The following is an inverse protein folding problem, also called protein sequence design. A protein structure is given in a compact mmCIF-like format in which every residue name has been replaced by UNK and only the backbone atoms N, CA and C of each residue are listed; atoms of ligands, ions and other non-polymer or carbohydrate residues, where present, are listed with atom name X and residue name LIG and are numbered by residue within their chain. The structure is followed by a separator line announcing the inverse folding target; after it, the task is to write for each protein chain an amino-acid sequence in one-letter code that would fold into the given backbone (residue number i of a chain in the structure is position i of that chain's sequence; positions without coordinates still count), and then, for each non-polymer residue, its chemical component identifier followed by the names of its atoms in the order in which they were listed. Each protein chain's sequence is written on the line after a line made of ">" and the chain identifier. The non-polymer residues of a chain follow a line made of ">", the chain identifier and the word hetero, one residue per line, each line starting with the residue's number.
data_IF_107464883488
#
_entry.id   IF_107464883488
#
_cell.length_a   1.000
_cell.length_b   1.000
_cell.length_c   1.000
_cell.angle_alpha   90.00
_cell.angle_beta   90.00
_cell.angle_gamma   90.00
#
_symmetry.space_group_name_H-M   'P 1'
#
loop_
_entity.id
_entity.type
_entity.pdbx_description
1 polymer ?
#
# COMPACT_ATOMS: atom_id res chain seq x y z
N UNK A 1 24.34 14.90 -32.93
CA UNK A 1 24.18 14.34 -31.49
C UNK A 1 24.68 13.25 -31.06
N UNK A 2 23.57 12.10 -31.93
CA UNK A 2 23.93 10.73 -31.08
C UNK A 2 25.69 10.37 -31.92
N UNK A 3 26.17 10.89 -32.83
CA UNK A 3 27.79 10.49 -33.58
C UNK A 3 28.58 11.22 -32.17
N UNK A 4 28.29 12.01 -31.81
CA UNK A 4 29.26 12.84 -30.71
C UNK A 4 29.39 11.64 -29.06
N UNK A 5 27.80 11.15 -29.08
CA UNK A 5 27.90 10.35 -28.01
C UNK A 5 28.56 9.07 -27.92
N UNK A 6 28.20 8.43 -29.52
CA UNK A 6 29.31 7.15 -29.47
C UNK A 6 30.70 7.86 -29.62
N UNK A 7 31.16 8.67 -30.42
CA UNK A 7 32.79 8.69 -30.33
C UNK A 7 33.05 9.57 -28.94
N UNK A 8 32.25 9.72 -27.99
CA UNK A 8 33.05 10.41 -27.18
C UNK A 8 32.82 8.77 -25.94
N UNK A 9 31.90 7.87 -25.91
CA UNK A 9 31.75 6.40 -25.59
C UNK A 9 33.34 5.77 -25.84
N UNK A 10 33.24 5.82 -27.36
CA UNK A 10 34.06 4.87 -28.10
C UNK A 10 36.04 5.54 -27.37
N UNK A 11 35.97 6.54 -27.16
CA UNK A 11 37.43 7.90 -26.80
C UNK A 11 37.74 7.18 -25.62
N UNK A 12 36.35 7.21 -24.53
CA UNK A 12 36.72 6.55 -23.15
C UNK A 12 36.09 5.36 -22.65
N UNK A 13 37.22 4.60 -23.02
CA UNK A 13 36.12 2.91 -22.97
C UNK A 13 36.19 2.87 -21.85
N UNK A 14 37.52 2.89 -20.83
CA UNK A 14 37.43 2.46 -19.57
C UNK A 14 36.48 3.29 -18.63
N UNK A 15 35.93 4.25 -18.77
CA UNK A 15 34.97 4.99 -18.01
C UNK A 15 33.91 4.75 -18.59
N UNK A 16 33.45 3.98 -19.71
CA UNK A 16 32.13 3.23 -20.01
C UNK A 16 32.30 1.44 -19.24
N UNK A 17 33.31 1.02 -18.94
CA UNK A 17 33.51 -0.30 -18.45
C UNK A 17 33.35 0.27 -17.11
N UNK A 18 33.40 1.21 -16.66
CA UNK A 18 33.89 1.46 -15.27
C UNK A 18 32.46 1.72 -14.59
N UNK A 19 31.31 2.46 -15.43
CA UNK A 19 30.37 2.75 -15.57
C UNK A 19 29.13 1.48 -15.15
N UNK A 20 29.81 0.67 -16.41
CA UNK A 20 28.94 -0.79 -16.51
C UNK A 20 29.26 -1.12 -15.49
N UNK A 21 30.67 -1.55 -14.91
CA UNK A 21 30.43 -2.66 -13.99
C UNK A 21 30.11 -2.00 -12.39
N UNK A 22 30.01 -0.54 -12.14
CA UNK A 22 28.91 0.21 -10.94
C UNK A 22 27.49 0.06 -11.23
N UNK A 23 27.57 -0.10 -12.65
CA UNK A 23 25.42 -0.34 -12.57
C UNK A 23 25.50 -1.60 -12.46
N UNK A 24 26.26 -2.58 -12.88
CA UNK A 24 25.73 -3.98 -12.22
C UNK A 24 25.94 -4.22 -11.27
N UNK A 25 26.44 -3.41 -10.27
CA UNK A 25 27.14 -4.31 -8.77
C UNK A 25 25.87 -3.35 -8.06
N UNK A 26 25.39 -1.98 -8.19
CA UNK A 26 24.67 -1.44 -7.64
C UNK A 26 23.16 -2.22 -8.02
N UNK A 27 22.82 -2.75 -9.60
CA UNK A 27 21.42 -3.81 -9.78
C UNK A 27 21.59 -5.13 -9.11
N UNK A 28 22.92 -5.39 -9.13
CA UNK A 28 23.18 -6.83 -7.84
C UNK A 28 22.58 -6.75 -6.49
N UNK A 29 23.01 -5.08 -5.89
CA UNK A 29 22.32 -4.80 -4.29
C UNK A 29 20.69 -4.57 -4.48
N UNK A 30 20.45 -3.90 -5.21
CA UNK A 30 19.39 -3.94 -5.20
C UNK A 30 18.36 -5.23 -5.97
N UNK A 31 18.49 -6.21 -6.19
CA UNK A 31 18.15 -7.42 -6.49
C UNK A 31 17.84 -8.24 -5.49
N UNK A 32 19.02 -7.98 -4.58
CA UNK A 32 18.92 -8.67 -3.11
C UNK A 32 18.08 -7.93 -2.27
N UNK A 33 17.69 -6.61 -2.48
CA UNK A 33 17.03 -6.33 -1.31
C UNK A 33 15.64 -5.51 -2.31
N UNK A 34 15.37 -5.91 -3.16
CA UNK A 34 13.97 -5.95 -3.34
C UNK A 34 13.27 -6.86 -2.71
N UNK A 35 12.01 -6.69 -1.70
CA UNK A 35 11.37 -7.52 -1.02
C UNK A 35 10.38 -8.64 -2.59
N UNK A 36 10.80 -9.58 -2.39
CA UNK A 36 9.66 -10.57 -3.02
C UNK A 36 8.45 -10.59 -2.93
N UNK A 37 7.40 -10.71 -3.62
CA UNK A 37 6.49 -11.10 -2.93
C UNK A 37 5.72 -12.21 -4.15
N UNK A 38 5.24 -13.20 -3.42
CA UNK A 38 4.78 -14.63 -4.14
C UNK A 38 3.44 -13.95 -5.41
N UNK A 39 2.58 -13.15 -4.26
CA UNK A 39 1.62 -12.94 -5.32
C UNK A 39 0.94 -11.19 -5.08
N UNK A 40 0.60 -10.57 -6.46
CA UNK A 40 0.24 -9.52 -5.94
C UNK A 40 -1.02 -9.13 -4.92
N UNK A 41 -0.84 -7.78 -4.40
CA UNK A 41 -2.04 -6.89 -3.38
C UNK A 41 -3.37 -6.66 -5.01
N UNK A 42 -3.90 -7.48 -4.39
CA UNK A 42 -5.43 -7.20 -4.77
C UNK A 42 -6.58 -7.01 -4.30
N UNK A 43 -6.24 -6.82 -2.60
CA UNK A 43 -7.25 -6.27 -1.88
C UNK A 43 -7.33 -4.91 -2.46
N UNK A 44 -9.10 -4.88 -1.82
CA UNK A 44 -9.34 -3.00 -1.97
C UNK A 44 -8.55 -2.67 -0.31
N UNK A 45 -8.57 -1.36 -0.34
CA UNK A 45 -8.10 -0.53 0.50
C UNK A 45 -9.14 -0.66 1.96
N UNK A 46 -9.00 -1.37 2.95
CA UNK A 46 -10.30 -1.07 3.90
C UNK A 46 -9.60 -0.46 5.36
N UNK A 47 -10.42 0.13 5.91
CA UNK A 47 -9.75 0.39 7.40
C UNK A 47 -11.09 0.04 7.91
N UNK A 48 -10.70 -0.30 9.37
CA UNK A 48 -11.89 -1.49 10.05
C UNK A 48 -11.81 -0.51 11.84
N UNK A 49 -12.71 0.00 11.69
CA UNK A 49 -13.46 0.64 13.35
C UNK A 49 -13.79 -0.25 14.04
N UNK A 50 -12.92 -0.99 15.09
CA UNK A 50 -13.49 -2.00 16.03
C UNK A 50 -14.18 -1.55 17.29
N UNK A 51 -14.90 -1.57 17.98
CA UNK A 51 -15.44 -0.95 19.07
C UNK A 51 -16.28 -2.37 19.85
N UNK A 52 -16.04 -2.31 21.25
CA UNK A 52 -15.83 -3.04 22.36
C UNK A 52 -17.47 -2.37 23.17
N UNK A 53 -18.28 -3.15 23.46
CA UNK A 53 -19.60 -3.08 24.21
C UNK A 53 -19.94 -4.40 25.04
N UNK A 54 -19.53 -4.74 26.04
CA UNK A 54 -19.31 -6.11 26.47
C UNK A 54 -20.69 -5.81 27.26
N UNK A 55 -21.62 -6.87 27.41
CA UNK A 55 -22.91 -7.38 27.69
C UNK A 55 -24.09 -6.33 27.42
N UNK A 56 -23.83 -6.03 25.88
CA UNK A 56 -25.03 -5.15 24.87
C UNK A 56 -25.64 -5.94 24.22
N UNK A 57 -27.00 -6.29 24.32
CA UNK A 57 -27.52 -6.36 23.02
C UNK A 57 -27.24 -5.93 21.42
N UNK A 58 -27.07 -6.87 20.53
CA UNK A 58 -26.66 -6.12 19.05
C UNK A 58 -27.78 -5.07 18.64
N UNK A 59 -28.97 -4.96 19.04
CA UNK A 59 -29.81 -3.93 18.77
C UNK A 59 -29.45 -2.70 19.35
N UNK A 60 -28.94 -2.66 20.82
CA UNK A 60 -28.37 -1.89 21.26
C UNK A 60 -27.00 -1.26 20.69
N UNK A 61 -26.17 -2.14 20.71
CA UNK A 61 -24.79 -1.39 19.78
C UNK A 61 -25.13 -1.19 18.61
N UNK A 62 -26.33 -1.58 18.15
CA UNK A 62 -26.79 -1.09 16.22
C UNK A 62 -27.08 0.50 16.41
N UNK A 63 -28.39 0.53 17.51
CA UNK A 63 -28.57 2.21 17.46
C UNK A 63 -27.49 3.17 18.01
N UNK A 64 -26.64 2.68 19.42
CA UNK A 64 -25.52 3.78 19.81
C UNK A 64 -24.40 4.04 19.45
N UNK A 65 -23.87 3.14 18.52
CA UNK A 65 -22.66 2.75 17.96
C UNK A 65 -22.31 2.44 16.48
N UNK A 66 -23.14 1.24 15.87
CA UNK A 66 -22.62 1.13 14.74
C UNK A 66 -23.16 1.98 13.79
N UNK A 67 -24.64 2.51 14.29
CA UNK A 67 -25.62 3.27 13.43
C UNK A 67 -24.39 4.85 13.45
N UNK A 68 -24.51 5.62 14.44
CA UNK A 68 -23.77 6.84 14.14
C UNK A 68 -22.65 6.74 13.94
N UNK A 69 -21.62 5.61 13.98
CA UNK A 69 -20.10 5.51 13.30
C UNK A 69 -20.37 5.22 11.66
N UNK A 70 -21.47 4.42 11.49
CA UNK A 70 -21.65 3.92 9.77
C UNK A 70 -21.51 5.52 9.10
N UNK A 71 -22.87 6.21 9.87
CA UNK A 71 -23.72 7.56 9.17
C UNK A 71 -22.86 8.44 8.67
N UNK A 72 -21.80 8.84 10.05
CA UNK A 72 -20.45 9.99 9.82
C UNK A 72 -19.57 9.61 8.64
N UNK A 73 -19.09 8.02 8.82
CA UNK A 73 -17.98 7.80 8.07
C UNK A 73 -18.82 7.66 6.39
N UNK A 74 -19.90 8.07 6.00
CA UNK A 74 -20.63 8.24 4.90
C UNK A 74 -20.15 9.43 4.09
N UNK A 75 -19.47 10.12 5.17
CA UNK A 75 -19.26 11.72 4.98
C UNK A 75 -17.48 11.69 4.63
N UNK A 76 -16.94 10.70 4.71
CA UNK A 76 -15.51 10.47 4.35
C UNK A 76 -14.93 10.49 2.92
N UNK A 77 -14.03 11.38 2.66
CA UNK A 77 -13.59 11.94 1.92
C UNK A 77 -12.78 10.47 0.98
N UNK A 78 -13.62 9.99 0.06
CA UNK A 78 -12.62 8.78 -0.96
C UNK A 78 -13.11 7.80 -0.31
N UNK A 79 -14.64 7.24 0.24
CA UNK A 79 -15.18 5.83 1.17
C UNK A 79 -16.18 5.85 -0.10
N UNK A 80 -15.92 4.26 -0.44
CA UNK A 80 -16.51 3.84 -1.71
C UNK A 80 -17.66 3.49 -1.12
N UNK A 81 -17.57 2.65 0.83
CA UNK A 81 -18.77 2.16 0.86
C UNK A 81 -18.49 1.96 2.27
N UNK A 82 -19.45 1.93 3.22
CA UNK A 82 -19.38 2.04 4.49
C UNK A 82 -20.14 0.57 4.87
N UNK A 83 -19.34 -0.47 5.85
CA UNK A 83 -20.04 -1.37 6.24
C UNK A 83 -20.36 -1.55 7.61
N UNK A 84 -21.29 -1.85 8.17
CA UNK A 84 -21.69 -1.93 9.61
C UNK A 84 -22.11 -3.50 10.14
N UNK A 85 -21.66 -3.74 11.01
CA UNK A 85 -21.73 -4.84 11.86
C UNK A 85 -21.68 -4.42 13.19
N UNK A 86 -23.36 -5.38 13.88
CA UNK A 86 -23.48 -5.38 15.18
C UNK A 86 -23.82 -6.65 15.53
N UNK A 87 -22.79 -7.38 16.53
CA UNK A 87 -23.13 -8.42 17.23
C UNK A 87 -22.80 -8.02 18.28
N UNK A 88 -23.03 -9.43 19.75
CA UNK A 88 -23.44 -8.95 21.38
C UNK A 88 -22.05 -8.56 21.73
N UNK A 89 -22.03 -7.07 22.20
CA UNK A 89 -21.14 -6.13 22.98
C UNK A 89 -19.94 -6.15 21.49
N UNK A 90 -20.52 -6.04 20.53
CA UNK A 90 -19.19 -6.17 19.21
C UNK A 90 -19.56 -5.19 18.30
N UNK A 91 -18.79 -4.20 17.98
CA UNK A 91 -19.64 -3.39 16.33
C UNK A 91 -18.43 -3.01 15.93
N UNK A 92 -18.25 -3.27 14.53
CA UNK A 92 -17.23 -3.68 13.14
C UNK A 92 -17.20 -3.26 11.80
#
# INVERSE_FOLDING_TARGET
>A
MLRKIIEGSVRNKLLVILFVVAAIGAGVSALRKLPLDALPDVSDVQVILFTEWPGQPPQIVEDQVTYPLTTTMLAVAKAKVVRGYSFFGLSF
#
